data_IF_428721622132
#
_entry.id   IF_428721622132
#
_cell.length_a   1.000
_cell.length_b   1.000
_cell.length_c   1.000
_cell.angle_alpha   90.00
_cell.angle_beta   90.00
_cell.angle_gamma   90.00
#
_symmetry.space_group_name_H-M   'P 1'
#
loop_
_entity.id
_entity.type
_entity.pdbx_description
1 polymer ?
#
# COMPACT_ATOMS: atom_id res chain seq x y z
N UNK A 1 -0.16 0.20 -8.23
CA UNK A 1 -1.44 0.59 -8.41
C UNK A 1 -1.12 1.81 -7.72
N UNK A 2 -1.25 3.04 -7.83
CA UNK A 2 -0.74 4.38 -7.35
C UNK A 2 -1.71 4.79 -6.81
N UNK A 3 -2.27 5.74 -5.95
CA UNK A 3 -2.86 6.66 -5.18
C UNK A 3 -2.48 8.12 -4.08
N UNK A 4 -3.44 8.97 -4.70
CA UNK A 4 -3.28 9.94 -3.56
C UNK A 4 -4.28 10.62 -2.44
N UNK A 5 -3.57 10.79 -1.41
CA UNK A 5 -4.45 11.50 -0.26
C UNK A 5 -5.47 10.44 -0.31
N UNK A 6 -7.11 10.74 0.33
CA UNK A 6 -8.23 10.10 -0.09
C UNK A 6 -8.50 9.32 -0.89
N UNK A 7 -7.78 8.99 -2.28
CA UNK A 7 -8.15 8.34 -3.44
C UNK A 7 -7.82 6.94 -3.02
N UNK A 8 -6.93 6.65 -2.04
CA UNK A 8 -7.01 5.42 -1.70
C UNK A 8 -7.96 4.45 -1.09
N UNK A 9 -8.92 4.89 -0.91
CA UNK A 9 -10.70 4.82 -0.69
C UNK A 9 -11.33 4.03 -1.64
N UNK A 10 -10.65 4.31 -2.86
CA UNK A 10 -11.37 3.75 -4.21
C UNK A 10 -10.35 2.78 -4.53
N UNK A 11 -9.46 2.27 -3.91
CA UNK A 11 -8.41 1.30 -4.75
C UNK A 11 -8.58 -0.07 -3.55
N UNK A 12 -8.96 1.09 -2.64
CA UNK A 12 -9.02 -0.70 -1.61
C UNK A 12 -9.81 -1.89 -1.91
N UNK A 13 -11.19 -1.42 -2.19
CA UNK A 13 -11.94 -2.65 -2.69
C UNK A 13 -11.55 -3.18 -4.02
N UNK A 14 -10.99 -2.96 -4.84
CA UNK A 14 -10.21 -3.90 -5.96
C UNK A 14 -8.88 -4.61 -5.26
N UNK A 15 -8.16 -3.96 -4.27
CA UNK A 15 -6.90 -4.90 -3.98
C UNK A 15 -7.67 -5.59 -3.16
N UNK A 16 -8.25 -5.69 -2.36
CA UNK A 16 -8.94 -6.62 -1.43
C UNK A 16 -9.37 -7.93 -2.50
N UNK A 17 -9.91 -7.45 -3.46
CA UNK A 17 -10.45 -8.60 -4.76
C UNK A 17 -9.24 -9.29 -5.20
N UNK A 18 -8.07 -8.17 -5.38
CA UNK A 18 -7.03 -9.00 -5.97
C UNK A 18 -6.33 -10.04 -5.14
N UNK A 19 -5.90 -9.72 -4.16
CA UNK A 19 -5.48 -10.84 -2.88
C UNK A 19 -6.53 -11.93 -2.62
N UNK A 20 -7.99 -11.29 -2.70
CA UNK A 20 -8.75 -12.76 -2.26
C UNK A 20 -8.88 -13.87 -3.70
N UNK A 21 -8.88 -13.29 -5.00
CA UNK A 21 -8.33 -13.66 -6.16
C UNK A 21 -7.12 -14.96 -6.19
N UNK A 22 -5.92 -14.06 -5.77
CA UNK A 22 -4.86 -14.81 -5.68
C UNK A 22 -4.71 -15.78 -4.73
N UNK A 23 -5.49 -15.70 -3.03
CA UNK A 23 -5.11 -16.93 -2.19
C UNK A 23 -6.48 -17.96 -2.72
N UNK A 24 -7.39 -18.10 -4.21
CA UNK A 24 -8.20 -18.75 -4.18
C UNK A 24 -7.45 -19.30 -5.47
N UNK A 25 -5.92 -18.93 -6.36
CA UNK A 25 -5.11 -19.57 -7.07
C UNK A 25 -5.98 -19.12 -8.32
N UNK A 26 -7.00 -17.94 -8.47
CA UNK A 26 -7.66 -17.31 -9.77
C UNK A 26 -7.15 -16.62 -10.48
N UNK A 27 -6.00 -15.63 -9.45
CA UNK A 27 -5.64 -14.68 -10.01
C UNK A 27 -4.32 -15.00 -11.06
N UNK A 28 -4.05 -14.38 -12.06
CA UNK A 28 -2.44 -14.69 -12.68
C UNK A 28 -1.52 -13.48 -12.18
N UNK A 29 -2.35 -12.85 -11.26
CA UNK A 29 -1.31 -11.29 -10.81
C UNK A 29 -0.64 -12.36 -9.59
N UNK A 30 0.23 -12.15 -9.65
CA UNK A 30 1.73 -11.90 -8.79
C UNK A 30 2.15 -11.77 -7.90
N UNK A 31 2.26 -10.26 -8.09
CA UNK A 31 2.49 -9.14 -7.19
C UNK A 31 2.07 -7.80 -7.29
N UNK A 32 1.51 -7.29 -6.19
CA UNK A 32 1.09 -6.14 -6.10
C UNK A 32 1.74 -5.17 -5.28
N UNK A 33 2.67 -4.19 -5.92
CA UNK A 33 2.88 -2.78 -5.42
C UNK A 33 1.77 -1.66 -5.31
N UNK A 34 1.84 -1.27 -4.29
CA UNK A 34 0.81 -0.38 -3.93
C UNK A 34 1.76 1.10 -3.37
N UNK A 35 1.55 2.40 -3.90
CA UNK A 35 2.35 3.24 -4.27
C UNK A 35 1.60 4.53 -3.50
N UNK A 36 1.39 4.82 -2.65
CA UNK A 36 0.29 5.73 -1.71
C UNK A 36 1.28 7.04 -1.44
N UNK A 37 0.44 8.25 -1.69
CA UNK A 37 1.04 9.47 -2.01
C UNK A 37 0.20 10.35 -0.93
N UNK A 38 0.77 11.03 0.25
CA UNK A 38 0.18 11.58 1.04
C UNK A 38 0.97 13.31 1.51
N UNK A 39 0.25 14.34 1.44
CA UNK A 39 0.99 15.41 1.68
C UNK A 39 1.20 16.45 3.38
N UNK A 40 -0.14 15.71 4.03
CA UNK A 40 -0.07 15.91 5.40
C UNK A 40 -0.86 14.97 6.44
N UNK A 41 -0.52 14.63 7.51
CA UNK A 41 -1.72 13.24 8.19
C UNK A 41 -1.95 13.90 8.96
N UNK A 42 -1.57 15.44 9.61
CA UNK A 42 -1.87 16.08 10.86
C UNK A 42 -3.64 16.23 10.11
N UNK A 43 -4.14 16.59 9.47
CA UNK A 43 -5.58 16.86 9.14
C UNK A 43 -6.11 15.66 9.14
N UNK A 44 -5.55 14.42 8.85
CA UNK A 44 -6.35 13.14 8.48
C UNK A 44 -5.91 12.17 9.74
N UNK A 45 -5.79 12.21 10.73
CA UNK A 45 -5.23 11.36 11.92
C UNK A 45 -6.58 10.08 12.18
N UNK A 46 -7.82 10.36 11.85
CA UNK A 46 -8.97 9.96 12.39
C UNK A 46 -9.29 8.73 10.99
N UNK A 47 -8.41 9.58 9.96
CA UNK A 47 -8.72 8.59 8.77
C UNK A 47 -7.50 8.37 8.69
N UNK A 48 -6.63 7.99 8.92
CA UNK A 48 -5.21 7.17 9.22
C UNK A 48 -5.45 6.18 10.10
N UNK A 49 -5.99 6.03 11.05
CA UNK A 49 -6.43 5.53 11.60
C UNK A 49 -7.20 4.53 10.97
N UNK A 50 -8.79 4.77 10.08
CA UNK A 50 -9.62 3.90 9.79
C UNK A 50 -8.82 3.20 8.91
N UNK A 51 -8.04 3.91 7.50
CA UNK A 51 -7.06 3.22 6.62
C UNK A 51 -6.24 2.13 6.85
N UNK A 52 -5.46 2.39 8.69
CA UNK A 52 -4.44 1.76 9.03
C UNK A 52 -5.42 -0.02 9.50
N UNK A 53 -6.30 0.51 9.62
CA UNK A 53 -7.62 -0.82 9.93
C UNK A 53 -7.79 -1.77 8.77
N UNK A 54 -8.38 -0.89 7.34
CA UNK A 54 -8.32 -1.76 6.74
C UNK A 54 -6.96 -2.01 5.85
N UNK A 55 -6.12 -1.34 5.62
CA UNK A 55 -4.42 -1.90 5.49
C UNK A 55 -4.34 -3.22 6.18
N UNK A 56 -4.25 -3.11 7.23
CA UNK A 56 -4.45 -3.96 8.48
C UNK A 56 -5.12 -5.47 8.10
N UNK A 57 -6.65 -5.36 8.02
CA UNK A 57 -7.30 -6.44 6.96
C UNK A 57 -7.16 -7.21 5.98
N UNK A 58 -6.34 -5.83 5.20
CA UNK A 58 -6.02 -6.40 3.75
C UNK A 58 -4.39 -7.57 3.81
N UNK A 59 -3.38 -6.68 4.84
CA UNK A 59 -2.49 -7.24 5.47
C UNK A 59 -2.43 -8.97 5.72
N UNK A 60 -3.91 -9.14 6.92
CA UNK A 60 -3.99 -10.63 7.25
C UNK A 60 -4.87 -11.45 6.38
N UNK A 61 -5.63 -10.95 5.21
CA UNK A 61 -5.76 -11.56 4.11
C UNK A 61 -4.57 -12.15 3.38
N UNK A 62 -3.47 -11.43 3.18
CA UNK A 62 -2.13 -11.74 2.41
C UNK A 62 -1.10 -12.22 3.25
N UNK A 63 -1.47 -12.80 4.21
CA UNK A 63 -0.70 -14.09 5.01
C UNK A 63 -0.87 -15.57 4.83
N UNK A 64 -2.80 -15.36 4.29
CA UNK A 64 -3.21 -16.89 3.80
C UNK A 64 -1.82 -17.53 2.88
N UNK A 65 -1.27 -18.56 2.54
CA UNK A 65 -0.48 -19.51 2.36
C UNK A 65 1.10 -18.54 2.07
N UNK A 66 1.58 -17.86 3.20
CA UNK A 66 3.14 -17.19 2.60
C UNK A 66 2.91 -16.61 1.49
N UNK A 67 1.69 -15.85 0.95
CA UNK A 67 1.15 -14.99 -0.01
C UNK A 67 1.62 -13.72 -0.19
N UNK A 68 3.48 -13.27 0.77
CA UNK A 68 3.19 -11.96 0.61
C UNK A 68 3.32 -11.41 -0.98
N UNK A 69 2.10 -11.37 -1.34
CA UNK A 69 1.95 -10.61 -2.95
C UNK A 69 1.95 -9.21 -2.96
N UNK A 70 1.60 -8.39 -1.73
CA UNK A 70 1.67 -7.45 -1.47
C UNK A 70 2.23 -6.37 -1.09
N UNK A 71 3.25 -5.57 -1.57
CA UNK A 71 4.30 -4.21 -1.22
C UNK A 71 3.33 -3.24 -1.20
N UNK A 72 3.52 -2.72 0.59
CA UNK A 72 2.98 -1.11 0.06
C UNK A 72 4.22 -0.18 0.83
N UNK A 73 4.17 0.92 -0.55
CA UNK A 73 5.33 2.11 -0.40
C UNK A 73 4.20 3.46 0.00
N UNK A 74 4.39 4.07 1.35
CA UNK A 74 3.83 5.50 1.64
C UNK A 74 5.06 6.64 1.13
N UNK A 75 4.51 8.00 0.90
CA UNK A 75 5.43 8.66 0.53
C UNK A 75 4.44 9.53 1.31
N UNK A 76 5.13 10.29 2.09
CA UNK A 76 4.75 11.72 3.11
C UNK A 76 5.69 12.81 2.87
N UNK A 77 5.06 13.62 2.35
CA UNK A 77 5.77 15.55 2.27
C UNK A 77 6.19 15.94 4.06
N UNK A 78 5.29 15.40 4.77
CA UNK A 78 5.42 15.77 6.14
C UNK A 78 5.27 14.93 7.12
N UNK A 79 6.60 14.06 7.56
CA UNK A 79 6.00 12.74 8.43
C UNK A 79 5.70 13.26 9.77
N UNK A 80 4.88 13.31 10.11
CA UNK A 80 4.71 13.69 12.22
C UNK A 80 5.98 12.29 12.92
N UNK A 81 6.25 12.84 13.84
CA UNK A 81 7.60 12.20 14.66
C UNK A 81 6.19 10.83 15.02
N UNK A 82 6.83 9.60 14.91
CA UNK A 82 6.28 8.83 15.69
C UNK A 82 5.26 8.14 14.75
N UNK A 83 4.79 8.35 13.22
CA UNK A 83 3.56 7.33 12.96
C UNK A 83 3.74 5.81 12.59
N UNK A 84 3.99 4.94 12.42
CA UNK A 84 3.93 3.88 12.48
C UNK A 84 2.21 3.35 11.61
N UNK A 85 2.19 3.40 10.47
CA UNK A 85 0.74 3.38 9.42
C UNK A 85 0.35 1.53 9.37
N UNK A 86 1.76 0.74 9.23
CA UNK A 86 1.87 -0.51 9.38
C UNK A 86 3.14 -1.52 9.35
N UNK A 87 3.04 -2.67 10.28
CA UNK A 87 4.40 -3.70 10.15
C UNK A 87 4.96 -4.22 8.75
N UNK A 88 3.66 -4.07 8.03
CA UNK A 88 4.58 -4.45 6.37
C UNK A 88 4.38 -3.08 5.47
N UNK A 89 3.83 -2.10 5.49
CA UNK A 89 4.25 -1.05 5.06
C UNK A 89 5.68 -0.32 5.02
N UNK A 90 6.12 0.34 4.24
CA UNK A 90 7.54 1.09 4.27
C UNK A 90 7.12 2.36 4.01
N UNK A 91 7.67 3.75 4.69
CA UNK A 91 7.13 4.64 4.52
C UNK A 91 8.39 5.97 4.30
N UNK A 92 8.29 7.06 3.06
CA UNK A 92 9.05 7.13 2.51
C UNK A 92 9.14 9.02 2.89
N UNK A 93 10.37 9.54 2.71
CA UNK A 93 9.61 10.81 3.26
C UNK A 93 9.95 11.93 1.69
N UNK A 94 8.73 12.55 1.46
CA UNK A 94 8.49 13.38 -0.08
C UNK A 94 7.42 12.60 -0.43
N UNK A 95 8.33 13.01 -2.28
CA UNK A 95 7.13 12.51 -3.40
C UNK A 95 7.75 11.17 -3.58
N UNK A 96 6.87 10.00 -4.42
CA UNK A 96 7.89 9.22 -5.37
C UNK A 96 8.07 9.74 -6.43
N UNK A 97 9.38 8.93 -6.44
CA UNK A 97 10.21 9.24 -7.75
C UNK A 97 9.66 7.90 -8.62
N UNK A 98 8.94 8.51 -10.02
CA UNK A 98 8.30 6.98 -10.87
C UNK A 98 8.69 6.28 -11.46
N UNK A 99 10.00 7.55 -11.79
CA UNK A 99 10.93 6.65 -13.42
C UNK A 99 11.74 5.59 -12.06
N UNK A 100 12.07 5.90 -10.96
CA UNK A 100 12.63 5.29 -10.06
C UNK A 100 12.03 3.94 -10.20
N UNK A 101 10.75 4.02 -9.90
CA UNK A 101 9.92 3.10 -8.96
C UNK A 101 9.65 2.23 -10.14
N UNK A 102 8.98 3.15 -11.62
CA UNK A 102 8.95 1.87 -12.77
C UNK A 102 9.81 1.10 -13.12
N UNK A 103 11.02 1.40 -13.20
CA UNK A 103 12.32 0.75 -13.77
C UNK A 103 12.23 -0.03 -12.36
N UNK A 104 12.60 -0.02 -10.95
CA UNK A 104 12.96 -0.80 -10.22
C UNK A 104 11.93 -2.26 -10.00
N UNK A 105 10.59 -1.95 -10.71
CA UNK A 105 9.89 -2.62 -10.63
C UNK A 105 10.01 -3.92 -12.47
N UNK A 106 10.28 -2.80 -13.24
CA UNK A 106 10.28 -3.71 -14.70
C UNK A 106 11.74 -4.63 -13.86
N UNK A 107 12.34 -3.78 -13.05
CA UNK A 107 14.06 -4.85 -12.74
C UNK A 107 13.56 -6.26 -11.60
N UNK A 108 11.99 -6.43 -10.89
CA UNK A 108 11.85 -7.44 -10.63
C UNK A 108 12.77 -7.42 -8.98
N UNK A 109 12.87 -5.48 -8.46
CA UNK A 109 13.62 -5.97 -7.71
C UNK A 109 12.21 -5.79 -5.90
N UNK A 110 11.01 -5.38 -6.47
CA UNK A 110 9.90 -5.29 -5.11
C UNK A 110 9.23 -6.77 -5.80
#
# INVERSE_FOLDING_TARGET
MAASGLGIAAQLPYLQQLIYQYNRRKAQTRRIHMVWQLKTIGKFQKLAETIKEMLNHALEDDTLDDGYILTISIYIEHIPNGVSISPRATIFKGSPDWDKIIWEEAAGKY
#
